data_IF_543379370090
#
_entry.id   IF_543379370090
#
_cell.length_a   1.000
_cell.length_b   1.000
_cell.length_c   1.000
_cell.angle_alpha   90.00
_cell.angle_beta   90.00
_cell.angle_gamma   90.00
#
_symmetry.space_group_name_H-M   'P 1'
#
loop_
_entity.id
_entity.type
_entity.pdbx_description
1 polymer ?
#
# COMPACT_ATOMS: atom_id res chain seq x y z
N UNK A 1 -20.30 17.89 -16.25
CA UNK A 1 -19.02 18.33 -15.83
C UNK A 1 -18.01 18.16 -16.19
N UNK A 2 -17.24 18.97 -16.59
CA UNK A 2 -16.10 18.45 -16.92
C UNK A 2 -14.82 18.85 -15.85
N UNK A 3 -14.35 17.82 -15.70
CA UNK A 3 -13.20 17.74 -14.14
C UNK A 3 -11.91 18.45 -14.04
N UNK A 4 -11.79 19.41 -13.72
CA UNK A 4 -10.36 19.89 -13.69
C UNK A 4 -9.49 19.49 -13.62
N UNK A 5 -7.99 19.50 -14.34
CA UNK A 5 -7.31 18.94 -14.58
C UNK A 5 -6.65 18.59 -12.98
N UNK A 6 -6.42 19.28 -12.00
CA UNK A 6 -6.20 18.73 -10.41
C UNK A 6 -7.25 17.52 -9.96
N UNK A 7 -8.87 17.55 -10.14
CA UNK A 7 -9.73 16.94 -10.33
C UNK A 7 -9.38 15.28 -10.92
N UNK A 8 -9.22 15.59 -11.88
CA UNK A 8 -8.37 14.05 -12.58
C UNK A 8 -7.56 13.69 -12.12
N UNK A 9 -6.55 14.68 -12.19
CA UNK A 9 -5.08 13.54 -11.19
C UNK A 9 -5.59 13.09 -10.06
N UNK A 10 -5.91 13.52 -9.37
CA UNK A 10 -6.47 13.14 -7.70
C UNK A 10 -7.58 11.83 -8.01
N UNK A 11 -7.88 12.09 -8.71
CA UNK A 11 -9.29 10.95 -9.29
C UNK A 11 -8.00 9.69 -9.88
N UNK A 12 -7.42 9.53 -10.36
CA UNK A 12 -6.33 8.96 -11.05
C UNK A 12 -5.36 8.10 -9.50
N UNK A 13 -4.81 8.99 -8.84
CA UNK A 13 -4.08 9.03 -7.85
C UNK A 13 -4.91 8.17 -6.64
N UNK A 14 -6.46 8.40 -6.15
CA UNK A 14 -7.53 7.60 -5.66
C UNK A 14 -8.05 5.98 -6.37
N UNK A 15 -7.30 5.93 -8.02
CA UNK A 15 -7.65 4.89 -8.48
C UNK A 15 -6.76 3.98 -8.93
N UNK A 16 -5.54 4.32 -8.38
CA UNK A 16 -4.18 3.72 -8.47
C UNK A 16 -4.04 2.59 -7.43
N UNK A 17 -4.75 2.38 -7.05
CA UNK A 17 -4.84 1.26 -6.03
C UNK A 17 -6.95 0.67 -5.56
N UNK A 18 -6.81 -0.29 -5.02
CA UNK A 18 -8.05 -0.59 -3.95
C UNK A 18 -8.87 0.37 -3.55
N UNK A 19 -7.86 1.14 -2.64
CA UNK A 19 -8.30 2.02 -1.89
C UNK A 19 -7.01 2.74 -1.14
N UNK A 20 -7.66 4.28 -0.88
CA UNK A 20 -6.37 4.76 -0.21
C UNK A 20 -7.02 5.26 1.11
N UNK A 21 -6.88 4.76 2.33
CA UNK A 21 -7.04 4.89 3.81
C UNK A 21 -6.47 5.86 4.41
N UNK A 22 -7.50 6.97 5.00
CA UNK A 22 -6.91 8.04 6.17
C UNK A 22 -6.44 9.59 4.69
N UNK A 23 -7.31 10.55 5.26
CA UNK A 23 -7.24 11.91 4.92
C UNK A 23 -5.44 12.23 4.73
N UNK A 24 -4.57 12.31 5.66
CA UNK A 24 -3.29 12.30 6.08
C UNK A 24 -2.74 11.73 5.38
N UNK A 25 -2.80 10.12 4.62
CA UNK A 25 -2.11 9.61 3.30
C UNK A 25 -2.54 10.18 2.02
N UNK A 26 -3.76 10.20 2.06
CA UNK A 26 -3.95 10.82 0.62
C UNK A 26 -3.27 12.08 0.60
N UNK A 27 -3.40 13.36 1.39
CA UNK A 27 -2.18 14.19 1.74
C UNK A 27 -1.07 14.12 0.84
N UNK A 28 -0.46 13.09 1.38
CA UNK A 28 0.75 12.89 1.37
C UNK A 28 1.45 12.41 -0.10
N UNK A 29 0.33 11.14 -0.52
CA UNK A 29 0.42 10.59 -2.32
C UNK A 29 0.15 11.98 -3.24
N UNK A 30 -0.51 13.46 -2.61
CA UNK A 30 -0.95 14.39 -3.61
C UNK A 30 0.18 15.20 -3.51
N UNK A 31 0.89 15.22 -2.30
CA UNK A 31 2.38 16.18 -2.18
C UNK A 31 3.06 15.74 -2.90
N UNK A 32 3.57 14.29 -3.13
CA UNK A 32 4.60 13.22 -3.77
C UNK A 32 4.13 13.88 -5.21
N UNK A 33 3.09 13.09 -5.54
CA UNK A 33 2.65 13.16 -6.89
C UNK A 33 3.06 14.84 -7.55
N UNK A 34 2.04 15.95 -6.77
CA UNK A 34 2.65 17.01 -6.90
C UNK A 34 4.08 17.44 -7.39
N UNK A 35 5.21 16.84 -6.56
CA UNK A 35 6.56 17.06 -7.21
C UNK A 35 7.40 16.37 -7.69
N UNK A 36 6.53 14.97 -8.10
CA UNK A 36 6.70 14.18 -9.14
C UNK A 36 6.47 15.03 -10.63
N UNK A 37 5.24 15.15 -10.71
CA UNK A 37 4.92 15.46 -11.74
C UNK A 37 4.75 17.03 -12.19
N UNK A 38 4.97 17.94 -10.80
CA UNK A 38 4.80 19.74 -11.06
C UNK A 38 5.65 20.59 -12.45
N UNK A 39 6.33 19.61 -12.99
CA UNK A 39 7.24 20.41 -14.32
C UNK A 39 6.59 20.35 -15.35
N UNK A 40 5.29 19.23 -15.27
CA UNK A 40 4.77 18.33 -16.80
C UNK A 40 3.54 19.23 -16.64
N UNK A 41 2.48 19.29 -15.67
CA UNK A 41 1.05 19.44 -15.39
C UNK A 41 1.27 20.11 -13.63
N UNK A 42 -0.03 20.86 -13.64
CA UNK A 42 -0.42 21.51 -13.07
C UNK A 42 -1.59 20.64 -11.80
N UNK A 43 -1.31 20.47 -10.53
CA UNK A 43 -1.81 19.43 -9.99
C UNK A 43 -2.47 20.56 -8.73
N UNK A 44 -1.95 20.37 -7.31
CA UNK A 44 -2.17 21.58 -6.60
C UNK A 44 -1.24 21.99 -5.81
N UNK A 45 -0.88 23.49 -5.64
CA UNK A 45 -0.34 24.32 -5.20
C UNK A 45 0.17 25.12 -3.93
N UNK A 46 -1.56 24.79 -3.05
CA UNK A 46 -1.35 25.67 -1.82
C UNK A 46 -1.13 24.34 -0.77
N UNK A 47 0.05 23.56 -0.70
CA UNK A 47 0.61 22.94 0.07
C UNK A 47 1.63 23.74 1.16
N UNK A 48 0.81 23.61 2.27
CA UNK A 48 1.55 24.03 3.67
C UNK A 48 1.45 23.20 4.93
N UNK A 49 2.56 23.55 5.55
CA UNK A 49 2.71 22.73 6.82
C UNK A 49 1.54 22.62 7.83
N UNK A 50 1.01 21.54 8.60
CA UNK A 50 0.15 21.49 9.17
C UNK A 50 0.65 20.22 10.56
N UNK A 51 -0.64 20.03 11.11
CA UNK A 51 -0.17 19.11 12.35
C UNK A 51 0.34 17.75 12.21
N UNK A 52 0.37 17.16 11.48
CA UNK A 52 0.85 15.73 10.13
C UNK A 52 1.70 16.15 9.32
N UNK A 53 2.69 17.38 8.66
CA UNK A 53 2.77 17.89 7.98
C UNK A 53 2.49 18.49 6.83
N UNK A 54 2.41 17.90 5.58
CA UNK A 54 1.99 18.82 4.72
C UNK A 54 0.67 18.79 4.29
N UNK A 55 -0.54 19.90 4.16
CA UNK A 55 -1.53 19.79 3.94
C UNK A 55 -1.91 20.73 2.43
N UNK A 56 -3.05 20.19 1.81
CA UNK A 56 -3.51 21.41 1.18
C UNK A 56 -5.23 21.13 1.05
N UNK A 57 -5.80 22.23 1.12
CA UNK A 57 -6.99 22.82 1.37
C UNK A 57 -7.41 22.48 0.40
N UNK A 58 -7.29 22.97 -0.87
CA UNK A 58 -7.46 22.24 -2.52
C UNK A 58 -7.89 21.28 -2.68
N UNK A 59 -6.84 19.97 -2.00
CA UNK A 59 -6.90 18.49 -2.08
C UNK A 59 -8.52 18.54 -1.74
N UNK A 60 -8.08 18.64 -0.42
CA UNK A 60 -9.62 18.16 0.57
C UNK A 60 -10.90 18.90 -0.18
N UNK A 61 -11.09 20.04 -0.60
CA UNK A 61 -12.29 20.33 -1.01
C UNK A 61 -12.63 19.42 -2.49
N UNK A 62 -11.61 19.39 -3.33
CA UNK A 62 -11.91 18.21 -4.35
C UNK A 62 -11.92 16.86 -4.22
N UNK A 63 -11.72 16.66 -2.63
CA UNK A 63 -11.84 14.69 -3.09
C UNK A 63 -13.08 15.45 -1.92
N UNK A 64 -13.75 16.04 -1.45
CA UNK A 64 -15.17 16.46 -1.13
C UNK A 64 -16.11 16.09 -2.50
N UNK A 65 -15.84 17.21 -3.82
CA UNK A 65 -16.13 17.42 -4.85
C UNK A 65 -16.18 16.13 -5.50
N UNK A 66 -15.42 15.43 -6.07
CA UNK A 66 -15.83 13.59 -6.49
C UNK A 66 -16.12 13.19 -5.95
N UNK A 67 -16.37 13.20 -4.27
CA UNK A 67 -17.43 12.19 -3.57
C UNK A 67 -18.80 12.66 -4.14
N UNK A 68 -19.04 13.71 -3.85
CA UNK A 68 -20.65 14.56 -4.50
C UNK A 68 -21.02 14.34 -5.93
N UNK A 69 -19.54 14.57 -6.34
CA UNK A 69 -19.62 13.69 -7.77
C UNK A 69 -20.14 11.95 -8.37
N UNK A 70 -20.02 11.69 -7.18
CA UNK A 70 -20.44 10.12 -7.29
C UNK A 70 -18.92 9.33 -8.07
N UNK A 71 -17.68 10.24 -8.27
CA UNK A 71 -17.13 9.42 -9.24
C UNK A 71 -16.19 8.51 -8.11
N UNK A 72 -16.03 9.11 -6.49
CA UNK A 72 -15.03 8.32 -5.49
C UNK A 72 -16.14 8.07 -4.59
N UNK A 73 -15.96 7.10 -3.49
CA UNK A 73 -17.08 7.17 -2.20
C UNK A 73 -15.68 7.43 -1.19
N UNK A 74 -16.40 7.91 0.11
CA UNK A 74 -15.40 8.05 1.39
C UNK A 74 -16.56 7.38 2.29
N UNK A 75 -16.06 6.03 2.67
CA UNK A 75 -16.66 5.67 3.53
C UNK A 75 -15.95 5.90 4.78
N UNK A 76 -16.77 5.98 5.97
CA UNK A 76 -16.25 5.96 7.34
C UNK A 76 -16.15 4.47 7.55
N UNK A 77 -14.31 3.65 8.16
CA UNK A 77 -14.34 2.47 8.40
C UNK A 77 -13.76 2.44 9.76
N UNK A 78 -14.05 1.82 10.80
CA UNK A 78 -13.04 1.23 12.21
C UNK A 78 -11.59 0.86 11.53
N UNK A 79 -10.56 1.33 11.61
CA UNK A 79 -9.03 0.31 11.07
C UNK A 79 -8.52 0.54 12.75
N UNK A 80 -8.29 -0.52 13.11
CA UNK A 80 -7.27 -0.85 14.25
C UNK A 80 -7.86 -0.10 15.64
N UNK A 81 -9.35 -0.07 15.44
CA UNK A 81 -9.97 0.34 16.61
C UNK A 81 -10.12 1.93 16.48
N UNK A 82 -9.77 2.91 15.52
CA UNK A 82 -9.63 3.81 14.65
C UNK A 82 -10.67 4.10 13.78
N UNK A 83 -11.28 5.50 13.68
CA UNK A 83 -12.51 5.85 12.97
C UNK A 83 -11.41 6.44 11.69
N UNK A 84 -11.72 6.24 10.31
CA UNK A 84 -10.97 6.73 9.52
C UNK A 84 -12.25 6.69 8.36
N UNK A 85 -11.80 7.60 6.98
CA UNK A 85 -12.22 7.73 5.77
C UNK A 85 -11.76 6.57 4.79
N UNK A 86 -12.22 5.90 4.28
CA UNK A 86 -11.49 4.64 3.21
C UNK A 86 -12.50 5.40 1.78
N UNK A 87 -11.07 6.15 1.03
CA UNK A 87 -11.54 6.36 -0.28
C UNK A 87 -11.33 5.72 -1.06
N UNK A 88 -12.62 5.12 -2.32
CA UNK A 88 -12.29 4.13 -3.49
C UNK A 88 -12.89 4.74 -4.46
N UNK A 89 -12.52 4.42 -5.57
CA UNK A 89 -12.78 4.66 -7.45
C UNK A 89 -14.61 4.55 -7.21
N UNK A 90 -15.41 4.76 -7.74
CA UNK A 90 -16.74 4.09 -8.47
C UNK A 90 -16.66 3.83 -9.77
N UNK A 91 -17.37 3.18 -10.23
CA UNK A 91 -17.60 2.61 -11.94
C UNK A 91 -17.98 3.96 -12.74
N UNK A 92 -18.55 4.72 -12.33
CA UNK A 92 -18.53 6.01 -13.18
C UNK A 92 -17.32 6.87 -12.89
N UNK A 93 -16.48 6.80 -11.43
CA UNK A 93 -15.10 7.22 -11.75
C UNK A 93 -14.31 6.69 -12.46
N UNK A 94 -14.06 5.55 -12.79
CA UNK A 94 -13.47 4.34 -13.31
C UNK A 94 -13.53 5.03 -14.64
N UNK A 95 -14.81 5.05 -15.39
CA UNK A 95 -15.26 5.89 -16.46
C UNK A 95 -13.93 6.50 -17.00
N UNK A 96 -14.09 7.81 -16.01
CA UNK A 96 -13.44 8.88 -16.42
C UNK A 96 -11.85 8.90 -16.25
N UNK A 97 -11.26 7.81 -15.74
CA UNK A 97 -9.76 7.01 -15.45
C UNK A 97 -9.43 6.54 -16.59
N UNK A 98 -10.73 5.88 -17.70
CA UNK A 98 -10.40 5.42 -18.81
C UNK A 98 -10.22 6.51 -20.08
N UNK A 99 -10.67 7.23 -20.03
CA UNK A 99 -10.89 8.50 -20.81
C UNK A 99 -9.50 9.50 -21.01
N UNK A 100 -8.39 9.60 -19.75
CA UNK A 100 -7.98 10.18 -19.08
C UNK A 100 -6.65 9.07 -19.64
N UNK A 101 -6.63 7.88 -19.98
CA UNK A 101 -5.29 7.05 -19.99
C UNK A 101 -5.58 7.12 -21.33
N UNK A 102 -6.56 7.00 -22.27
CA UNK A 102 -6.65 7.27 -23.68
C UNK A 102 -5.91 8.71 -24.03
N UNK A 103 -5.97 9.64 -23.18
CA UNK A 103 -5.39 10.76 -23.22
C UNK A 103 -3.78 11.13 -23.22
N UNK A 104 -3.56 10.35 -22.15
CA UNK A 104 -2.04 10.67 -21.46
C UNK A 104 -1.81 9.46 -20.55
N UNK A 105 -1.17 8.28 -21.37
CA UNK A 105 -0.84 7.30 -20.71
C UNK A 105 0.07 7.35 -19.47
N UNK A 106 1.57 7.97 -20.30
CA UNK A 106 2.67 8.21 -19.38
C UNK A 106 2.50 8.65 -18.36
N UNK A 107 1.39 9.73 -18.38
CA UNK A 107 1.15 10.72 -17.53
C UNK A 107 0.19 9.66 -16.12
N UNK A 108 -0.64 9.03 -16.45
CA UNK A 108 -1.19 8.61 -15.46
C UNK A 108 -0.59 7.10 -14.77
N UNK A 109 0.47 6.42 -15.61
CA UNK A 109 1.37 5.69 -14.95
C UNK A 109 2.02 6.41 -14.49
N UNK A 110 3.03 7.39 -14.13
CA UNK A 110 3.72 8.10 -13.28
C UNK A 110 3.18 8.28 -12.18
N UNK A 111 1.59 8.72 -12.11
CA UNK A 111 0.82 8.91 -10.70
C UNK A 111 0.76 7.52 -10.02
N UNK A 112 0.31 6.92 -10.75
CA UNK A 112 -0.24 5.78 -10.20
C UNK A 112 1.02 4.85 -9.61
N UNK A 113 2.70 5.20 -10.06
CA UNK A 113 3.40 4.35 -9.24
C UNK A 113 3.42 4.88 -7.58
N UNK A 114 3.19 6.00 -7.67
CA UNK A 114 3.40 6.86 -5.99
C UNK A 114 2.43 6.08 -4.74
N UNK A 115 0.76 5.82 -5.20
CA UNK A 115 0.00 5.11 -4.43
C UNK A 115 0.50 3.40 -4.26
N UNK A 116 1.09 3.02 -5.11
CA UNK A 116 1.20 1.47 -5.61
C UNK A 116 2.57 1.38 -4.76
N UNK A 117 3.35 1.78 -5.00
CA UNK A 117 4.83 1.63 -4.18
C UNK A 117 4.39 2.08 -2.35
N UNK A 118 3.77 2.43 -2.34
CA UNK A 118 3.25 2.77 -1.10
C UNK A 118 1.99 2.00 0.11
N UNK A 119 1.41 1.25 -0.96
CA UNK A 119 0.08 0.38 -0.89
C UNK A 119 0.77 -0.70 0.48
N UNK A 120 -0.42 -1.37 1.53
CA UNK A 120 0.70 -1.63 2.20
C UNK A 120 1.49 -1.48 3.38
N UNK A 121 2.19 -0.11 3.08
CA UNK A 121 3.09 0.49 3.89
C UNK A 121 2.40 0.91 5.02
N UNK A 122 2.85 1.36 5.99
CA UNK A 122 1.80 1.85 7.60
C UNK A 122 2.18 3.18 7.00
N UNK A 123 1.17 4.51 7.79
CA UNK A 123 1.13 5.81 7.97
C UNK A 123 2.37 6.50 8.12
N UNK A 124 2.93 5.68 9.32
CA UNK A 124 4.46 5.84 9.47
C UNK A 124 5.39 5.99 8.57
N UNK A 125 5.63 4.94 7.71
CA UNK A 125 6.42 5.12 6.69
C UNK A 125 6.43 5.91 5.76
N UNK A 126 4.89 6.36 5.19
CA UNK A 126 4.68 7.28 4.48
C UNK A 126 5.14 8.67 4.84
N UNK A 127 5.00 8.92 6.38
CA UNK A 127 5.45 10.32 6.98
C UNK A 127 7.01 10.19 7.03
N UNK A 128 7.39 9.39 7.50
CA UNK A 128 8.77 9.01 7.54
C UNK A 128 9.63 9.81 5.92
N UNK A 129 9.44 9.03 5.12
CA UNK A 129 9.70 9.31 3.77
C UNK A 129 9.26 11.04 3.55
N UNK A 130 7.89 11.22 3.22
CA UNK A 130 7.59 12.82 3.41
C UNK A 130 8.41 13.65 4.15
N UNK A 131 8.60 13.39 5.42
CA UNK A 131 9.52 14.09 6.42
C UNK A 131 11.32 14.57 5.62
N UNK A 132 11.49 13.40 5.33
CA UNK A 132 12.88 13.24 4.70
C UNK A 132 13.08 13.92 3.79
N UNK A 133 11.80 14.09 2.91
CA UNK A 133 12.09 14.75 1.20
C UNK A 133 11.99 16.04 1.38
N UNK A 134 11.01 16.42 2.28
CA UNK A 134 10.61 17.69 2.52
C UNK A 134 10.45 18.08 3.47
N UNK A 135 11.21 18.48 4.75
CA UNK A 135 11.24 18.61 6.12
C UNK A 135 11.00 20.21 6.11
N UNK A 136 10.51 21.18 5.11
CA UNK A 136 10.24 22.31 5.09
C UNK A 136 8.45 22.25 5.60
N UNK A 137 7.85 20.98 4.93
CA UNK A 137 6.48 20.91 5.32
C UNK A 137 6.62 20.11 6.96
N UNK A 138 7.44 20.08 7.75
CA UNK A 138 7.19 19.13 9.10
C UNK A 138 7.13 20.87 10.07
N UNK A 139 7.74 21.70 9.75
CA UNK A 139 7.64 22.79 10.53
C UNK A 139 6.36 23.14 11.65
N UNK A 140 4.91 22.60 11.57
CA UNK A 140 4.26 22.80 12.21
C UNK A 140 3.89 20.97 12.62
N UNK A 141 4.40 20.50 12.18
CA UNK A 141 4.10 19.02 13.03
C UNK A 141 3.88 18.29 14.30
N UNK A 142 3.13 18.33 15.09
CA UNK A 142 3.24 17.67 16.40
C UNK A 142 3.83 16.32 16.19
N UNK A 143 4.10 15.29 15.88
CA UNK A 143 4.41 14.48 15.47
C UNK A 143 5.69 14.29 15.21
N UNK A 144 6.43 14.72 14.59
CA UNK A 144 7.91 14.87 14.14
C UNK A 144 8.77 14.25 15.10
N UNK A 145 8.88 14.28 16.29
CA UNK A 145 9.70 13.15 17.10
C UNK A 145 9.65 12.50 16.90
N UNK A 146 8.46 11.56 16.92
CA UNK A 146 7.62 10.11 17.02
C UNK A 146 8.11 9.23 15.34
N UNK A 147 8.02 10.28 14.11
CA UNK A 147 8.18 10.25 12.91
C UNK A 147 9.85 9.99 12.73
N UNK A 148 10.95 10.84 13.16
CA UNK A 148 11.91 10.69 13.03
C UNK A 148 12.43 9.51 14.08
N UNK A 149 11.69 9.33 15.30
CA UNK A 149 12.49 8.31 16.10
C UNK A 149 12.11 6.22 15.50
N UNK A 150 10.91 6.74 14.58
CA UNK A 150 10.54 5.25 14.29
C UNK A 150 11.57 4.86 12.76
N UNK A 151 12.11 6.16 12.06
CA UNK A 151 12.78 6.23 10.95
C UNK A 151 14.31 5.60 11.64
N UNK A 152 15.19 5.94 12.79
CA UNK A 152 16.26 5.49 13.22
C UNK A 152 16.39 4.27 13.47
N UNK A 153 14.95 3.90 14.09
CA UNK A 153 14.89 2.07 14.23
C UNK A 153 14.53 0.99 13.17
N UNK A 154 13.98 2.11 12.09
CA UNK A 154 13.94 1.17 10.56
C UNK A 154 15.41 0.99 10.31
N UNK A 155 15.99 2.54 10.06
CA UNK A 155 17.40 2.06 10.01
C UNK A 155 18.25 1.48 10.58
N UNK A 156 18.35 1.29 11.68
CA UNK A 156 19.18 0.49 12.83
C UNK A 156 19.09 -1.06 12.13
N UNK A 157 18.02 -1.35 11.96
CA UNK A 157 17.31 -2.39 11.45
C UNK A 157 17.92 -3.31 9.76
N UNK A 158 18.23 -2.18 9.07
CA UNK A 158 18.91 -2.59 7.78
C UNK A 158 20.49 -2.00 7.65
N UNK A 159 21.14 -2.54 8.36
CA UNK A 159 23.20 -2.95 7.39
C UNK A 159 22.60 -2.42 5.92
N UNK A 160 23.37 -0.86 5.72
CA UNK A 160 23.59 -0.93 4.36
C UNK A 160 22.97 -1.05 3.31
N UNK A 161 20.90 -1.15 3.28
CA UNK A 161 20.53 -1.44 1.89
C UNK A 161 20.76 0.36 1.55
N UNK A 162 21.09 0.48 -0.15
CA UNK A 162 20.97 1.72 -0.36
C UNK A 162 19.61 1.95 -0.92
N UNK A 163 18.47 2.61 -0.27
CA UNK A 163 17.31 2.96 -0.64
C UNK A 163 17.16 3.98 -1.89
N UNK A 164 16.59 3.09 -2.85
CA UNK A 164 16.49 3.63 -3.87
C UNK A 164 14.78 4.33 -3.96
N UNK A 165 14.52 5.27 -3.47
CA UNK A 165 13.25 5.85 -3.21
C UNK A 165 12.97 6.15 -4.82
N UNK A 166 11.55 5.95 -5.31
CA UNK A 166 11.33 5.83 -6.53
C UNK A 166 11.48 7.12 -7.29
N UNK A 167 12.34 7.89 -7.08
CA UNK A 167 12.01 8.62 -7.81
C UNK A 167 13.48 8.73 -9.04
N UNK A 168 14.16 7.46 -9.19
CA UNK A 168 14.45 7.09 -10.38
C UNK A 168 13.36 6.22 -10.92
N UNK A 169 12.85 6.96 -12.55
CA UNK A 169 11.81 6.50 -13.67
C UNK A 169 12.15 5.16 -13.82
N UNK A 170 11.66 3.81 -12.99
CA UNK A 170 11.70 2.39 -13.50
C UNK A 170 10.91 2.34 -14.52
N UNK A 171 11.66 1.81 -15.54
CA UNK A 171 11.17 1.57 -16.98
C UNK A 171 10.55 0.06 -17.14
N UNK A 172 9.83 -0.25 -15.90
CA UNK A 172 9.29 -1.55 -15.67
C UNK A 172 7.72 -2.20 -15.04
N UNK A 173 6.81 -1.06 -14.93
CA UNK A 173 5.76 -0.96 -14.59
C UNK A 173 4.64 -0.78 -15.65
N UNK A 174 4.95 -0.69 -17.41
CA UNK A 174 3.85 -0.04 -17.88
C UNK A 174 2.64 -1.21 -18.68
N UNK A 175 2.65 -2.27 -18.06
CA UNK A 175 2.23 -3.71 -18.44
C UNK A 175 0.55 -4.07 -17.65
N UNK A 176 0.95 -3.72 -16.26
CA UNK A 176 -0.10 -3.89 -15.38
C UNK A 176 -1.66 -2.95 -14.43
N UNK A 177 -0.57 -1.90 -15.29
CA UNK A 177 -1.74 -0.76 -15.25
C UNK A 177 -2.81 -0.68 -16.01
N UNK A 178 -3.00 -0.99 -16.98
CA UNK A 178 -4.54 -1.15 -17.49
C UNK A 178 -4.82 -2.15 -17.40
N UNK A 179 -4.32 -3.79 -16.55
CA UNK A 179 -5.13 -4.47 -16.30
C UNK A 179 -5.70 -4.66 -14.52
N UNK A 180 -4.99 -3.77 -14.06
CA UNK A 180 -5.46 -3.51 -12.33
C UNK A 180 -6.48 -1.99 -12.81
N UNK A 181 -6.90 -1.58 -14.08
CA UNK A 181 -7.84 -0.60 -13.98
C UNK A 181 -9.26 -1.18 -15.08
N UNK A 182 -8.61 -2.25 -15.61
CA UNK A 182 -10.19 -2.91 -16.61
C UNK A 182 -10.70 -4.23 -16.13
N UNK A 183 -10.05 -4.64 -15.02
CA UNK A 183 -10.48 -5.93 -14.40
C UNK A 183 -11.51 -5.77 -13.21
N UNK A 184 -12.59 -6.43 -12.92
CA UNK A 184 -13.36 -6.90 -12.21
C UNK A 184 -12.23 -7.20 -11.41
N UNK A 185 -12.23 -6.81 -9.77
CA UNK A 185 -10.68 -7.38 -8.60
C UNK A 185 -10.83 -8.65 -8.88
N UNK A 186 -9.65 -9.17 -9.64
CA UNK A 186 -9.31 -10.76 -9.63
C UNK A 186 -9.05 -11.09 -7.88
N UNK A 187 -9.47 -12.33 -7.62
CA UNK A 187 -9.64 -12.25 -6.39
C UNK A 187 -8.28 -12.56 -5.92
N UNK A 188 -7.39 -12.49 -6.39
CA UNK A 188 -5.84 -13.07 -6.22
C UNK A 188 -4.75 -11.88 -6.03
N UNK A 189 -5.25 -10.69 -5.37
CA UNK A 189 -4.28 -9.65 -4.58
C UNK A 189 -4.51 -10.70 -3.16
N UNK A 190 -3.31 -11.48 -2.68
CA UNK A 190 -3.99 -11.51 -1.25
C UNK A 190 -3.55 -10.39 -0.27
N UNK A 191 -5.09 -10.52 0.24
CA UNK A 191 -5.56 -9.25 1.43
C UNK A 191 -4.63 -10.15 2.03
N UNK A 192 -4.13 -8.94 3.19
CA UNK A 192 -3.03 -9.46 4.41
C UNK A 192 -3.63 -9.64 5.80
N UNK A 193 -5.26 -8.83 5.65
CA UNK A 193 -5.62 -9.45 6.18
C UNK A 193 -6.59 -10.98 6.09
N UNK A 194 -7.19 -11.20 4.75
CA UNK A 194 -7.16 -12.43 4.92
C UNK A 194 -6.28 -13.61 4.56
N UNK A 195 -4.96 -13.39 4.46
CA UNK A 195 -3.74 -13.95 4.97
C UNK A 195 -3.69 -14.41 6.46
N UNK A 196 -3.83 -13.06 7.13
CA UNK A 196 -4.03 -13.48 8.62
C UNK A 196 -4.89 -14.20 9.42
N UNK A 197 -6.03 -13.58 8.47
CA UNK A 197 -7.62 -14.35 8.78
C UNK A 197 -6.94 -16.15 8.58
N UNK A 198 -6.75 -16.34 7.30
CA UNK A 198 -6.37 -17.72 7.33
C UNK A 198 -5.25 -18.55 8.42
N UNK A 199 -4.32 -17.92 8.87
CA UNK A 199 -3.38 -18.11 9.62
C UNK A 199 -3.63 -18.11 10.89
N UNK A 200 -4.69 -17.35 11.45
CA UNK A 200 -5.26 -17.23 12.74
C UNK A 200 -5.90 -18.28 13.19
N UNK A 201 -6.78 -18.91 12.17
CA UNK A 201 -7.51 -19.78 12.08
C UNK A 201 -7.15 -21.27 11.95
N UNK A 202 -5.65 -21.36 11.17
CA UNK A 202 -4.88 -22.62 11.38
C UNK A 202 -4.36 -23.14 12.63
N UNK A 203 -3.51 -21.93 12.95
CA UNK A 203 -3.07 -21.77 14.39
C UNK A 203 -4.21 -21.89 15.97
N UNK A 204 -5.53 -21.83 15.15
CA UNK A 204 -6.83 -21.61 16.58
C UNK A 204 -6.63 -20.49 17.20
N UNK A 205 -6.18 -20.09 16.83
CA UNK A 205 -6.51 -18.11 17.40
C UNK A 205 -7.97 -18.02 17.20
N UNK A 206 -8.70 -17.79 18.55
CA UNK A 206 -9.77 -16.97 18.14
C UNK A 206 -10.64 -15.44 17.97
N UNK A 207 -8.98 -14.69 17.84
CA UNK A 207 -9.08 -13.47 17.23
C UNK A 207 -7.64 -13.11 16.01
N UNK A 208 -7.86 -12.59 15.20
CA UNK A 208 -7.13 -12.14 14.01
C UNK A 208 -6.02 -11.02 14.93
N UNK A 209 -4.59 -11.59 15.18
CA UNK A 209 -3.91 -10.56 15.85
C UNK A 209 -4.01 -8.95 14.98
N UNK A 210 -3.72 -7.55 16.03
CA UNK A 210 -3.78 -6.64 15.07
C UNK A 210 -2.80 -6.82 13.88
N UNK A 211 -2.67 -5.04 12.83
CA UNK A 211 -1.57 -5.04 12.32
C UNK A 211 -0.68 -4.26 12.94
N UNK A 212 -0.08 -4.76 13.70
CA UNK A 212 1.71 -4.23 14.12
C UNK A 212 2.78 -4.84 13.32
N UNK A 213 3.85 -4.52 13.37
CA UNK A 213 4.70 -4.76 12.55
C UNK A 213 5.44 -5.52 12.99
N UNK A 214 5.31 -6.45 14.44
CA UNK A 214 5.80 -7.88 14.90
C UNK A 214 4.53 -8.89 14.83
N UNK A 215 3.24 -8.65 14.32
CA UNK A 215 1.64 -9.10 14.28
C UNK A 215 2.36 -10.62 13.32
N UNK A 216 3.27 -10.31 12.06
CA UNK A 216 3.76 -11.49 11.17
C UNK A 216 4.71 -12.05 12.01
N UNK A 217 5.32 -11.95 12.33
CA UNK A 217 6.23 -12.65 13.50
C UNK A 217 6.17 -13.35 14.13
N UNK A 218 5.17 -13.48 14.87
CA UNK A 218 3.98 -13.50 15.48
C UNK A 218 3.86 -14.99 15.31
N UNK A 219 2.71 -14.77 14.35
CA UNK A 219 1.80 -15.20 13.82
C UNK A 219 2.77 -16.69 13.49
N UNK A 220 3.41 -16.50 12.38
CA UNK A 220 4.53 -17.18 11.46
C UNK A 220 5.39 -17.93 13.00
N UNK A 221 5.96 -17.60 13.94
CA UNK A 221 6.42 -18.08 15.07
C UNK A 221 5.54 -19.37 15.71
N UNK A 222 3.79 -18.89 16.05
CA UNK A 222 3.45 -19.65 16.51
C UNK A 222 2.53 -20.91 15.51
N UNK A 223 2.83 -20.32 14.22
CA UNK A 223 2.43 -21.36 13.60
C UNK A 223 3.88 -22.47 13.70
N UNK A 224 4.78 -22.12 13.36
CA UNK A 224 5.69 -22.92 13.39
C UNK A 224 6.03 -23.78 14.45
N UNK A 225 5.91 -23.49 15.88
CA UNK A 225 5.57 -24.10 16.90
C UNK A 225 4.73 -25.25 17.03
N UNK A 226 3.52 -24.80 16.45
CA UNK A 226 2.48 -25.75 15.81
C UNK A 226 2.38 -26.65 15.31
N UNK A 227 3.38 -26.81 14.23
CA UNK A 227 3.75 -27.51 13.15
C UNK A 227 4.80 -28.34 13.60
N UNK A 228 5.49 -28.11 15.16
CA UNK A 228 6.40 -28.87 15.13
C UNK A 228 6.16 -30.01 16.00
N UNK A 229 5.08 -29.25 16.85
CA UNK A 229 4.46 -29.93 17.93
C UNK A 229 3.70 -30.91 17.65
N UNK A 230 2.77 -30.66 16.36
CA UNK A 230 2.03 -31.70 15.86
C UNK A 230 2.47 -32.72 14.74
N UNK A 231 3.67 -32.52 14.37
CA UNK A 231 4.68 -32.80 13.52
C UNK A 231 3.89 -32.70 12.28
N UNK A 232 2.98 -32.01 11.67
CA UNK A 232 2.75 -31.68 10.45
C UNK A 232 2.95 -31.35 9.45
N UNK A 233 3.20 -31.87 8.04
CA UNK A 233 4.11 -31.34 7.08
C UNK A 233 3.50 -29.95 6.68
N UNK A 234 4.84 -29.16 6.66
CA UNK A 234 4.90 -27.75 6.29
C UNK A 234 4.50 -27.42 4.44
N UNK A 235 4.44 -28.09 3.91
CA UNK A 235 3.98 -28.26 2.60
C UNK A 235 2.35 -28.39 2.53
N UNK A 236 1.64 -29.30 3.42
CA UNK A 236 0.29 -28.96 3.43
C UNK A 236 -0.59 -27.98 4.07
N UNK A 237 0.49 -27.34 5.14
CA UNK A 237 0.31 -26.00 5.52
C UNK A 237 -0.21 -25.18 4.71
N UNK A 238 1.02 -24.96 3.92
CA UNK A 238 1.39 -23.70 2.72
C UNK A 238 -0.19 -24.52 2.01
N UNK A 239 0.03 -25.44 1.62
CA UNK A 239 -1.40 -25.65 0.18
C UNK A 239 -2.54 -25.95 0.75
N UNK A 240 -3.42 -26.00 2.33
CA UNK A 240 -4.30 -25.35 2.95
C UNK A 240 -4.27 -24.05 3.00
N UNK A 241 -3.66 -22.77 2.96
CA UNK A 241 -3.39 -21.97 3.18
C UNK A 241 -3.67 -21.31 1.54
N UNK A 242 -2.92 -21.58 0.79
CA UNK A 242 -3.04 -21.00 -1.17
C UNK A 242 -3.48 -22.81 -1.71
N UNK A 243 -4.48 -22.53 -1.55
CA UNK A 243 -4.94 -23.98 -2.42
C UNK A 243 -4.88 -23.58 -4.30
N UNK A 244 -4.67 -22.73 -4.41
CA UNK A 244 -4.40 -22.07 -5.75
C UNK A 244 -3.14 -21.94 -6.07
N UNK A 245 -2.08 -22.04 -5.68
CA UNK A 245 -0.73 -21.83 -5.69
C UNK A 245 -0.51 -23.59 -6.52
N UNK A 246 -1.31 -24.16 -6.25
CA UNK A 246 -1.08 -25.66 -6.65
C UNK A 246 -0.74 -25.89 -8.33
N UNK A 247 -1.16 -24.53 -8.92
CA UNK A 247 -1.02 -24.73 -10.09
C UNK A 247 -0.43 -23.84 -11.46
N UNK A 248 0.20 -22.83 -10.64
CA UNK A 248 0.71 -21.57 -11.02
C UNK A 248 2.52 -22.02 -10.74
N UNK A 249 2.97 -22.45 -11.80
CA UNK A 249 4.94 -22.22 -11.72
C UNK A 249 5.28 -21.00 -11.46
N UNK A 250 6.59 -21.37 -10.76
CA UNK A 250 7.42 -20.68 -9.33
C UNK A 250 7.79 -19.01 -9.95
N UNK A 251 7.67 -18.83 -11.13
CA UNK A 251 7.97 -17.38 -11.78
C UNK A 251 7.44 -16.45 -11.37
N UNK A 252 6.49 -16.41 -10.72
CA UNK A 252 5.82 -15.09 -10.46
C UNK A 252 5.56 -14.46 -9.16
N UNK A 253 6.22 -14.98 -8.28
CA UNK A 253 6.16 -14.31 -6.76
C UNK A 253 7.67 -14.30 -5.66
N UNK A 254 8.26 -12.91 -6.32
CA UNK A 254 9.14 -12.36 -6.25
C UNK A 254 8.87 -11.30 -5.11
N UNK A 255 7.42 -10.24 -5.67
CA UNK A 255 7.58 -9.20 -5.10
C UNK A 255 6.62 -8.79 -3.47
N UNK A 256 6.25 -10.13 -2.79
CA UNK A 256 6.11 -10.26 -1.10
C UNK A 256 6.85 -10.61 -0.60
N UNK A 257 6.69 -9.91 0.47
CA UNK A 257 7.71 -10.09 2.25
C UNK A 257 6.77 -12.00 2.69
N UNK A 258 5.49 -12.40 2.03
CA UNK A 258 5.31 -13.09 2.67
C UNK A 258 5.60 -14.45 2.08
N UNK A 259 6.01 -14.54 0.81
CA UNK A 259 6.72 -15.46 -0.17
C UNK A 259 7.94 -15.56 0.43
N UNK A 260 8.67 -15.01 0.20
CA UNK A 260 9.90 -14.80 0.77
C UNK A 260 10.60 -15.46 2.30
N UNK A 261 9.91 -14.97 2.95
CA UNK A 261 9.99 -15.41 4.31
C UNK A 261 9.76 -16.99 4.64
N UNK A 262 8.06 -17.40 3.68
CA UNK A 262 8.02 -18.79 3.59
C UNK A 262 8.68 -19.71 2.73
N UNK A 263 9.22 -19.42 1.90
CA UNK A 263 10.10 -20.05 1.01
C UNK A 263 11.72 -20.00 1.69
N UNK A 264 12.20 -18.92 2.33
CA UNK A 264 13.51 -18.99 3.46
C UNK A 264 13.03 -19.99 4.76
N UNK A 265 11.87 -20.28 5.02
CA UNK A 265 11.63 -21.15 6.00
C UNK A 265 10.90 -22.54 5.52
N UNK A 266 10.78 -23.09 4.01
CA UNK A 266 11.07 -23.95 3.13
C UNK A 266 12.37 -24.52 3.18
N UNK A 267 12.86 -23.66 2.79
CA UNK A 267 14.65 -23.71 2.65
C UNK A 267 15.37 -24.19 3.68
N UNK A 268 15.19 -23.68 4.51
CA UNK A 268 15.94 -23.76 6.18
C UNK A 268 15.67 -24.78 6.74
N UNK A 269 14.55 -25.33 6.60
CA UNK A 269 13.74 -26.28 7.53
C UNK A 269 13.64 -27.41 7.33
N UNK A 270 13.99 -27.92 5.41
CA UNK A 270 14.11 -29.10 5.08
C UNK A 270 15.86 -29.70 4.88
N UNK A 271 16.27 -28.68 5.65
CA UNK A 271 18.15 -28.95 5.52
C UNK A 271 18.31 -29.93 7.07
N UNK A 272 17.94 -29.40 7.57
CA UNK A 272 18.11 -30.37 9.18
C UNK A 272 17.80 -31.81 9.53
N UNK A 273 17.18 -32.29 8.29
CA UNK A 273 16.43 -33.98 8.64
C UNK A 273 16.20 -34.50 7.60
N UNK A 274 17.44 -35.04 6.50
CA UNK A 274 17.11 -36.49 6.05
C UNK A 274 18.77 -37.34 6.12
N UNK A 275 18.45 -38.22 6.53
CA UNK A 275 20.13 -39.19 6.29
C UNK A 275 21.26 -38.91 5.83
#
# INVERSE_FOLDING_TARGET
>A
MALSQSAKMLLILIGATKYVEGSTRLQKYGLLVSKKIGQKEEFFSDWQPDKFGVFSKSLAKTVTMLANEGLITADKVNTYGKDTIRYRITDSGRGQIQDIIREKKDLVDEICGIPQYYFGKSLKEVLADVYTLYPEYTTNSTIKHEVNKNRIEQESLFEESEFDIPFKPSTRLTADITNLITRTPSEHVFNDEDVREKLAKQIGLKNIPSLDSGAFDRLAGMLRNKVQAEKIDSVDVIRNLFPSASQIHTNVWHESRWFTAMVSWYHTGYRKGDP
#
